data_IF_977688561012
#
_entry.id   IF_977688561012
#
_cell.length_a   1.000
_cell.length_b   1.000
_cell.length_c   1.000
_cell.angle_alpha   90.00
_cell.angle_beta   90.00
_cell.angle_gamma   90.00
#
_symmetry.space_group_name_H-M   'P 1'
#
loop_
_entity.id
_entity.type
_entity.pdbx_description
1 polymer ?
#
# COMPACT_ATOMS: atom_id res chain seq x y z
N UNK A 1 13.14 4.26 -7.51
CA UNK A 1 12.92 3.27 -8.74
C UNK A 1 14.34 2.92 -9.05
N UNK A 2 15.26 2.01 -8.43
CA UNK A 2 16.96 1.95 -9.29
C UNK A 2 17.11 0.71 -10.21
N UNK A 3 17.08 0.91 -11.39
CA UNK A 3 17.75 0.05 -12.91
C UNK A 3 19.18 -0.15 -12.56
N UNK A 4 19.64 -1.71 -12.19
CA UNK A 4 20.84 -2.07 -12.38
C UNK A 4 21.41 -1.66 -14.49
N UNK A 5 22.62 -1.35 -14.66
CA UNK A 5 23.28 -0.69 -15.99
C UNK A 5 23.27 -2.16 -16.91
N UNK A 6 22.90 -2.51 -17.88
CA UNK A 6 22.33 -3.51 -18.77
C UNK A 6 21.91 -4.97 -18.05
N UNK A 7 21.33 -4.84 -17.30
CA UNK A 7 20.66 -5.56 -16.62
C UNK A 7 21.97 -6.64 -15.42
N UNK A 8 23.00 -5.87 -15.16
CA UNK A 8 24.18 -6.48 -14.64
C UNK A 8 23.67 -5.74 -13.12
N UNK A 9 23.40 -6.79 -12.12
CA UNK A 9 22.97 -6.31 -10.93
C UNK A 9 24.34 -6.61 -10.36
N UNK A 10 25.73 -6.70 -10.68
CA UNK A 10 27.03 -6.49 -10.20
C UNK A 10 27.54 -5.59 -10.78
N UNK A 11 27.20 -4.47 -11.56
CA UNK A 11 27.01 -3.24 -12.41
C UNK A 11 27.58 -2.07 -10.83
N UNK A 12 28.59 -1.32 -10.57
CA UNK A 12 29.11 -0.08 -10.00
C UNK A 12 28.17 1.08 -10.13
N UNK A 13 27.65 0.84 -11.77
CA UNK A 13 26.35 1.83 -12.06
C UNK A 13 25.13 1.54 -12.36
N UNK A 14 24.31 2.34 -12.09
CA UNK A 14 22.93 2.08 -11.93
C UNK A 14 22.40 3.86 -12.57
N UNK A 15 21.04 3.23 -12.81
CA UNK A 15 19.87 4.60 -13.26
C UNK A 15 18.65 4.44 -11.91
N UNK A 16 18.34 6.10 -11.59
CA UNK A 16 17.37 5.46 -10.48
C UNK A 16 16.43 6.70 -10.65
N UNK A 17 15.21 6.48 -10.35
CA UNK A 17 13.82 8.00 -10.31
C UNK A 17 13.60 7.58 -9.51
N UNK A 18 12.34 8.45 -9.00
CA UNK A 18 11.48 8.62 -8.00
C UNK A 18 9.77 8.16 -8.97
N UNK A 19 9.32 7.00 -8.29
CA UNK A 19 8.16 6.77 -8.92
C UNK A 19 6.98 7.31 -8.48
N UNK A 20 6.99 7.37 -7.05
CA UNK A 20 6.32 8.37 -6.34
C UNK A 20 6.66 9.22 -5.81
N UNK A 21 6.55 10.67 -5.70
CA UNK A 21 6.51 11.26 -4.35
C UNK A 21 5.03 11.53 -3.68
N UNK A 22 5.41 10.62 -2.25
CA UNK A 22 4.17 10.44 -2.04
C UNK A 22 4.05 12.24 -0.87
N UNK A 23 2.64 12.48 -1.12
CA UNK A 23 1.96 14.20 -0.64
C UNK A 23 0.48 13.93 -0.38
N UNK A 24 -0.02 15.40 0.12
CA UNK A 24 -1.01 15.53 0.43
C UNK A 24 -1.29 16.40 -0.73
N UNK A 25 -1.90 16.45 -1.97
CA UNK A 25 -2.46 17.63 -2.63
C UNK A 25 -4.24 17.93 -2.35
N UNK A 26 -4.56 17.57 -1.09
CA UNK A 26 -5.82 18.01 -1.00
C UNK A 26 -5.40 19.78 0.20
N UNK A 27 -4.23 19.40 0.70
CA UNK A 27 -3.89 20.65 1.70
C UNK A 27 -2.71 20.98 1.47
N UNK A 28 -1.81 20.68 0.69
CA UNK A 28 -0.51 21.18 -0.08
C UNK A 28 -0.44 21.49 -1.62
N UNK A 29 0.65 22.26 -1.88
CA UNK A 29 0.75 22.39 -3.00
C UNK A 29 2.45 22.61 -3.45
N UNK A 30 2.64 22.34 -4.47
CA UNK A 30 4.12 22.12 -5.06
C UNK A 30 4.90 20.76 -4.64
N UNK A 31 6.13 20.62 -4.56
CA UNK A 31 6.28 19.27 -4.03
C UNK A 31 5.75 18.31 -2.39
N UNK A 32 5.15 18.89 -1.43
CA UNK A 32 4.20 18.80 -0.85
C UNK A 32 3.04 17.85 -1.00
N UNK A 33 2.60 18.52 -2.12
CA UNK A 33 1.52 17.66 -3.12
C UNK A 33 1.13 16.37 -3.49
N UNK A 34 2.92 15.99 -3.36
CA UNK A 34 3.04 14.81 -4.35
C UNK A 34 3.47 14.80 -5.40
N UNK A 35 3.89 13.45 -6.36
CA UNK A 35 4.36 13.69 -7.80
C UNK A 35 2.99 13.61 -8.45
N UNK A 36 2.92 13.79 -9.77
CA UNK A 36 1.48 14.24 -10.43
C UNK A 36 0.83 12.40 -10.41
N UNK A 37 1.31 11.65 -10.18
CA UNK A 37 0.46 10.41 -9.72
C UNK A 37 0.07 10.21 -9.08
N UNK A 38 -0.10 11.08 -7.42
CA UNK A 38 -0.51 11.40 -6.36
C UNK A 38 -1.93 12.01 -6.61
N UNK A 39 -3.12 11.54 -5.65
CA UNK A 39 -4.40 12.62 -6.16
C UNK A 39 -5.39 12.78 -4.83
N UNK A 40 -6.09 13.17 -5.19
CA UNK A 40 -6.72 12.81 -3.63
C UNK A 40 -7.60 11.68 -3.62
N UNK A 41 -7.67 10.62 -4.67
CA UNK A 41 -8.40 9.27 -4.42
C UNK A 41 -7.46 8.53 -4.05
N UNK A 42 -6.16 8.37 -4.21
CA UNK A 42 -4.88 7.35 -4.24
C UNK A 42 -3.72 8.01 -3.35
N UNK A 43 -4.30 9.55 -2.40
CA UNK A 43 -3.13 9.86 -1.48
C UNK A 43 -2.92 8.69 -0.02
N UNK A 44 -1.76 8.82 -0.01
CA UNK A 44 -1.32 7.87 1.07
C UNK A 44 -0.16 8.50 1.99
N UNK A 45 0.27 8.08 2.79
CA UNK A 45 1.56 8.16 3.47
C UNK A 45 1.94 7.06 4.20
N UNK A 46 3.30 6.82 4.55
CA UNK A 46 4.55 6.37 5.30
C UNK A 46 4.12 4.63 4.23
N UNK A 47 4.69 4.81 2.98
CA UNK A 47 4.79 3.64 2.31
C UNK A 47 6.07 2.83 3.08
N UNK A 48 5.90 1.45 3.24
CA UNK A 48 6.50 0.64 4.18
C UNK A 48 6.64 -0.33 3.53
N UNK A 49 5.86 -1.43 3.30
CA UNK A 49 5.73 -2.92 2.46
C UNK A 49 5.72 -2.70 1.07
N UNK A 50 6.50 -3.31 0.30
CA UNK A 50 6.73 -3.32 -1.41
C UNK A 50 6.87 -4.53 -1.93
N UNK A 51 5.96 -5.14 -3.14
CA UNK A 51 5.76 -6.57 -3.26
C UNK A 51 5.77 -5.59 -5.20
N UNK A 52 6.02 -6.79 -5.86
CA UNK A 52 6.49 -7.11 -7.11
C UNK A 52 5.81 -8.04 -7.65
N UNK A 53 4.37 -8.38 -8.38
CA UNK A 53 3.39 -9.25 -8.63
C UNK A 53 4.19 -10.22 -9.54
N UNK A 54 3.79 -11.26 -10.34
CA UNK A 54 4.19 -11.97 -11.80
C UNK A 54 4.30 -11.17 -13.07
N UNK A 55 3.62 -9.79 -12.92
CA UNK A 55 3.19 -9.33 -14.07
C UNK A 55 4.28 -7.59 -13.72
N UNK A 56 5.15 -7.61 -12.80
CA UNK A 56 5.45 -6.53 -12.75
C UNK A 56 4.90 -5.73 -11.87
N UNK A 57 3.67 -5.79 -11.52
CA UNK A 57 2.94 -4.73 -10.71
C UNK A 57 3.30 -3.88 -9.33
N UNK A 58 3.37 -2.98 -9.05
CA UNK A 58 3.86 -3.42 -7.70
C UNK A 58 2.92 -2.61 -6.65
N UNK A 59 2.85 -3.44 -5.45
CA UNK A 59 2.21 -3.45 -4.35
C UNK A 59 2.74 -2.46 -3.15
N UNK A 60 1.77 -1.39 -2.66
CA UNK A 60 2.87 -0.86 -1.96
C UNK A 60 1.68 -0.97 -0.57
N UNK A 61 2.34 -1.11 0.56
CA UNK A 61 1.37 -1.24 1.71
C UNK A 61 2.08 -0.05 3.01
N UNK A 62 1.28 0.68 3.36
CA UNK A 62 1.61 1.88 4.68
C UNK A 62 1.49 1.30 5.86
N UNK A 63 2.13 1.82 6.89
CA UNK A 63 2.44 1.74 8.79
C UNK A 63 2.75 3.49 9.11
N UNK A 64 1.46 4.00 8.59
CA UNK A 64 1.24 5.57 9.17
C UNK A 64 0.64 6.11 9.57
N UNK A 65 0.18 7.39 9.58
CA UNK A 65 -0.35 8.22 10.50
C UNK A 65 -2.06 7.90 10.00
N UNK A 66 -2.73 7.66 10.55
CA UNK A 66 -4.38 7.37 10.35
C UNK A 66 -5.16 8.35 11.02
N UNK A 67 -4.17 9.70 11.92
CA UNK A 67 -4.91 10.60 12.57
C UNK A 67 -6.01 11.20 11.35
N UNK A 68 -6.19 11.32 10.13
CA UNK A 68 -6.52 12.09 9.01
C UNK A 68 -6.76 13.59 9.56
N UNK A 69 -5.96 13.67 9.95
CA UNK A 69 -6.05 15.22 9.88
C UNK A 69 -4.82 16.30 9.80
N UNK A 70 -4.10 17.53 9.68
CA UNK A 70 -3.05 18.08 9.05
C UNK A 70 -2.47 17.61 7.86
N UNK A 71 -1.72 17.27 8.12
CA UNK A 71 -0.86 16.83 6.93
C UNK A 71 -1.46 15.48 6.18
N UNK A 72 -2.36 14.97 6.80
CA UNK A 72 -2.67 13.56 6.59
C UNK A 72 -4.16 13.45 6.62
N UNK A 73 -4.73 14.63 6.11
CA UNK A 73 -6.27 15.03 6.29
C UNK A 73 -6.52 14.52 4.85
N UNK A 74 -7.77 13.71 5.12
CA UNK A 74 -8.14 12.65 3.93
C UNK A 74 -7.53 11.42 3.52
N UNK A 75 -6.73 10.87 4.20
CA UNK A 75 -5.67 9.81 3.53
C UNK A 75 -6.54 8.72 4.30
N UNK A 76 -6.89 9.05 5.07
CA UNK A 76 -8.00 7.09 6.11
C UNK A 76 -6.79 6.59 7.14
N UNK A 77 -7.26 5.49 6.56
CA UNK A 77 -6.47 4.24 7.38
C UNK A 77 -5.64 3.72 6.80
N UNK A 78 -4.12 3.27 7.22
CA UNK A 78 -3.62 2.49 6.67
C UNK A 78 -4.13 1.35 5.58
N UNK A 79 -3.45 1.60 4.38
CA UNK A 79 -4.07 1.32 3.04
C UNK A 79 -2.75 -0.13 2.49
N UNK A 80 -3.57 -0.56 1.07
CA UNK A 80 -2.34 -1.45 0.49
C UNK A 80 -3.18 -0.40 -1.04
N UNK A 81 -1.94 -0.55 -1.97
CA UNK A 81 -1.83 0.28 -3.15
C UNK A 81 -1.28 -0.83 -4.47
N UNK A 82 -1.84 -0.35 -5.54
CA UNK A 82 -1.44 -0.67 -6.73
C UNK A 82 -0.59 0.14 -7.77
N UNK A 83 0.32 0.35 -7.89
CA UNK A 83 0.63 0.69 -9.05
C UNK A 83 1.41 -0.25 -10.10
N UNK A 84 0.99 0.98 -11.46
CA UNK A 84 1.62 0.51 -12.53
C UNK A 84 2.90 1.13 -12.78
N UNK A 85 4.01 0.37 -12.82
CA UNK A 85 5.59 1.34 -12.89
C UNK A 85 5.80 1.30 -14.28
N UNK A 86 5.04 0.81 -15.60
CA UNK A 86 4.94 1.29 -17.30
C UNK A 86 4.41 2.75 -16.91
N UNK A 87 3.18 2.84 -16.78
CA UNK A 87 2.45 4.03 -17.02
C UNK A 87 2.42 5.25 -15.65
N UNK A 88 3.28 4.87 -14.42
CA UNK A 88 2.53 5.07 -13.54
C UNK A 88 1.47 5.48 -12.82
N UNK A 89 0.51 4.89 -12.98
CA UNK A 89 -0.88 4.76 -12.70
C UNK A 89 -0.45 4.09 -11.11
N UNK A 90 -1.47 4.82 -9.97
CA UNK A 90 -1.54 4.67 -8.89
C UNK A 90 -3.01 4.26 -8.61
N UNK A 91 -3.18 2.92 -7.68
CA UNK A 91 -4.51 2.55 -7.53
C UNK A 91 -4.68 2.66 -6.17
N UNK A 92 -5.96 2.85 -5.12
CA UNK A 92 -6.31 2.62 -3.91
C UNK A 92 -6.88 1.13 -4.04
N UNK A 93 -5.78 -0.15 -3.83
CA UNK A 93 -6.60 -1.62 -3.39
C UNK A 93 -7.53 -2.12 -2.71
N UNK A 94 -6.75 -1.16 -1.42
CA UNK A 94 -7.66 -1.99 0.52
C UNK A 94 -7.31 -1.06 1.43
N UNK A 95 -7.87 -0.93 2.25
CA UNK A 95 -8.37 0.50 3.32
C UNK A 95 -8.50 -0.48 4.66
N UNK A 96 -7.50 -0.67 5.91
CA UNK A 96 -7.13 -1.45 6.52
C UNK A 96 -8.28 -0.53 7.67
N UNK A 97 -8.45 -1.83 8.51
CA UNK A 97 -9.51 -1.29 9.90
C UNK A 97 -8.33 -0.06 10.60
N UNK A 98 -9.24 0.52 11.55
CA UNK A 98 -8.71 1.41 12.36
C UNK A 98 -7.33 1.02 13.16
N UNK A 99 -6.56 1.81 12.82
CA UNK A 99 -5.08 1.87 13.95
C UNK A 99 -4.48 0.77 13.24
N UNK A 100 -4.79 0.10 12.40
CA UNK A 100 -3.66 -1.11 11.89
C UNK A 100 -2.62 -0.99 10.35
N UNK A 101 -1.72 -1.61 10.47
CA UNK A 101 -0.81 -1.83 9.98
C UNK A 101 -1.54 -2.72 8.78
N UNK A 102 -1.20 -2.34 7.52
CA UNK A 102 -1.28 -3.00 6.55
C UNK A 102 0.14 -3.42 6.07
N UNK A 103 0.53 -5.28 6.06
CA UNK A 103 1.78 -5.43 5.84
C UNK A 103 1.79 -7.02 5.02
N UNK A 104 2.85 -7.57 4.76
CA UNK A 104 2.93 -9.13 4.64
C UNK A 104 2.15 -9.53 3.28
N UNK A 105 2.81 -9.68 2.24
CA UNK A 105 1.89 -9.63 0.70
C UNK A 105 2.44 -10.60 0.55
N UNK A 106 1.61 -11.90 0.00
CA UNK A 106 2.55 -13.33 -0.63
C UNK A 106 0.84 -13.37 -1.19
N UNK A 107 1.04 -14.51 -2.37
CA UNK A 107 0.40 -15.55 -3.47
C UNK A 107 0.61 -16.97 -2.88
N UNK A 108 -0.87 -17.65 -3.23
CA UNK A 108 -0.88 -19.02 -3.69
C UNK A 108 0.10 -19.24 -4.57
N UNK A 109 0.64 -20.46 -4.84
CA UNK A 109 1.62 -20.85 -5.96
C UNK A 109 0.77 -20.72 -7.62
N UNK A 110 -0.51 -20.69 -7.43
CA UNK A 110 -1.69 -20.50 -8.74
C UNK A 110 -1.96 -19.03 -8.67
N UNK A 111 -1.79 -17.98 -8.12
CA UNK A 111 -1.76 -16.40 -8.15
C UNK A 111 -3.27 -16.31 -7.89
N UNK A 112 -4.06 -17.49 -7.69
CA UNK A 112 -5.87 -17.03 -7.03
C UNK A 112 -5.89 -16.39 -6.17
N UNK A 113 -4.96 -16.59 -4.83
CA UNK A 113 -5.26 -15.95 -3.52
C UNK A 113 -4.01 -15.40 -3.22
N UNK A 114 -4.19 -13.90 -2.52
CA UNK A 114 -3.61 -13.07 -2.12
C UNK A 114 -3.93 -13.19 -0.31
N UNK A 115 -2.68 -13.36 0.36
CA UNK A 115 -2.80 -13.10 1.23
C UNK A 115 -2.05 -11.87 2.09
N UNK A 116 -2.79 -11.04 2.80
CA UNK A 116 -2.29 -9.93 3.22
C UNK A 116 -2.52 -9.42 4.53
N UNK A 117 -0.82 -9.15 5.45
CA UNK A 117 -1.42 -8.85 7.10
C UNK A 117 -2.36 -7.78 7.23
N UNK A 118 -2.98 -8.03 8.21
CA UNK A 118 -3.28 -6.87 9.09
C UNK A 118 -3.09 -6.65 10.73
N UNK A 119 -1.72 -6.05 11.06
CA UNK A 119 -1.34 -5.93 12.23
C UNK A 119 -1.74 -4.78 13.29
N UNK A 120 -1.90 -5.35 14.49
CA UNK A 120 -2.37 -4.31 15.45
C UNK A 120 -3.29 -3.55 15.39
N UNK A 121 -4.83 -3.90 14.88
CA UNK A 121 -5.72 -2.80 14.48
C UNK A 121 -6.60 -2.41 16.22
N UNK A 122 -6.60 -0.75 15.85
CA UNK A 122 -7.02 -0.99 17.60
C UNK A 122 -6.05 -0.81 18.08
N UNK A 123 -4.50 -0.59 17.98
CA UNK A 123 -3.02 -0.31 19.12
C UNK A 123 -3.93 0.98 20.21
N UNK A 124 -4.92 1.46 19.64
CA UNK A 124 -5.12 2.88 20.69
C UNK A 124 -6.75 2.77 21.19
N UNK A 125 -6.98 1.46 21.17
CA UNK A 125 -8.19 0.97 21.32
C UNK A 125 -9.82 1.22 20.37
N UNK A 126 -9.37 1.98 19.48
CA UNK A 126 -10.47 2.17 18.11
C UNK A 126 -10.77 0.92 17.42
N UNK A 127 -10.73 -0.05 17.54
CA UNK A 127 -10.89 -0.94 16.38
C UNK A 127 -11.96 -2.13 17.27
N UNK A 128 -12.75 -3.04 16.99
CA UNK A 128 -13.19 -4.46 17.01
C UNK A 128 -12.92 -5.23 15.94
N UNK A 129 -12.33 -4.92 15.05
CA UNK A 129 -12.14 -5.99 13.63
C UNK A 129 -10.95 -7.23 14.44
N UNK A 130 -10.98 -8.54 14.26
CA UNK A 130 -11.93 -8.54 12.82
C UNK A 130 -13.27 -9.18 13.40
N UNK A 131 -13.57 -9.58 14.60
CA UNK A 131 -14.69 -10.36 15.01
C UNK A 131 -16.01 -9.59 15.93
N UNK A 132 -15.81 -8.36 15.36
CA UNK A 132 -16.90 -7.09 15.97
C UNK A 132 -16.96 -6.64 17.28
N UNK A 133 -18.36 -5.95 17.37
CA UNK A 133 -18.69 -5.37 18.84
C UNK A 133 -18.34 -6.68 19.88
N UNK A 134 -17.82 -6.31 21.15
CA UNK A 134 -17.83 -7.19 22.51
C UNK A 134 -16.35 -7.72 22.03
N UNK A 135 -15.33 -7.83 21.07
CA UNK A 135 -14.44 -8.63 21.13
C UNK A 135 -13.22 -7.68 20.92
N UNK A 136 -12.13 -8.01 21.45
CA UNK A 136 -11.00 -7.64 22.08
C UNK A 136 -10.21 -7.51 20.06
N UNK A 137 -9.61 -6.39 19.90
CA UNK A 137 -8.77 -6.46 18.20
C UNK A 137 -7.93 -7.05 18.03
N UNK A 138 -7.70 -7.83 16.93
CA UNK A 138 -6.64 -8.93 16.93
C UNK A 138 -5.78 -8.97 15.68
N UNK A 139 -4.91 -8.99 15.49
CA UNK A 139 -4.08 -9.36 13.78
C UNK A 139 -4.85 -10.43 13.38
N UNK A 140 -4.38 -10.70 11.81
CA UNK A 140 -5.03 -11.62 11.35
C UNK A 140 -4.58 -11.38 9.96
N UNK A 141 -4.39 -12.65 9.33
CA UNK A 141 -4.49 -12.87 7.61
C UNK A 141 -5.17 -12.60 7.14
N UNK A 142 -5.14 -11.80 5.72
CA UNK A 142 -6.92 -11.42 5.08
C UNK A 142 -6.42 -12.05 3.96
N UNK A 143 -7.31 -13.42 3.18
CA UNK A 143 -6.91 -13.80 2.21
C UNK A 143 -8.10 -13.37 1.30
N UNK A 144 -7.54 -12.61 0.03
CA UNK A 144 -8.23 -11.74 -1.05
C UNK A 144 -8.27 -12.55 -2.24
N UNK A 145 -9.60 -12.82 -2.43
CA UNK A 145 -9.50 -13.71 -4.36
C UNK A 145 -10.45 -12.85 -5.16
N UNK A 146 -10.28 -12.86 -6.52
CA UNK A 146 -11.27 -12.25 -7.43
C UNK A 146 -12.89 -12.84 -7.39
N UNK A 147 -13.50 -12.62 -7.89
CA UNK A 147 -15.07 -13.14 -7.73
C UNK A 147 -14.93 -14.08 -8.92
N UNK A 148 -14.42 -13.36 -10.31
CA UNK A 148 -14.79 -14.83 -11.15
C UNK A 148 -13.21 -16.01 -11.79
N UNK A 149 -12.32 -16.08 -10.31
CA UNK A 149 -11.80 -17.10 -9.92
C UNK A 149 -10.04 -16.82 -10.36
N UNK A 150 -10.21 -15.87 -11.16
CA UNK A 150 -8.81 -15.20 -11.93
C UNK A 150 -7.58 -14.92 -11.22
N UNK A 151 -6.68 -15.22 -11.71
CA UNK A 151 -5.18 -14.55 -10.85
C UNK A 151 -5.56 -12.89 -10.67
N UNK A 152 -5.03 -13.12 -9.15
CA UNK A 152 -5.10 -11.57 -8.72
C UNK A 152 -3.06 -11.05 -8.37
N UNK A 153 -2.64 -11.30 -9.35
CA UNK A 153 -1.36 -10.80 -9.30
C UNK A 153 -0.60 -11.36 -10.46
#
# INVERSE_FOLDING_TARGET
RWTADRNNHASSNFKWDIFALVGNPSVHKGANAGSKNITKDNMFNSPDGIKFDSKGGLWIQTDGKYSNTGDFAGMGNNQMLYGDPKTGEIKRFLVGPNEAEVTGLTWSQDYKTMFVGIQHPGEKGNSIWPDGPGTAPRSAIVAIRKNDGSKIG
#
